data_IF_431578959832
#
_entry.id   IF_431578959832
#
_cell.length_a   1.000
_cell.length_b   1.000
_cell.length_c   1.000
_cell.angle_alpha   90.00
_cell.angle_beta   90.00
_cell.angle_gamma   90.00
#
_symmetry.space_group_name_H-M   'P 1'
#
loop_
_entity.id
_entity.type
_entity.pdbx_description
1 polymer ?
#
# COMPACT_ATOMS: atom_id res chain seq x y z
N UNK A 1 -21.69 17.85 35.36
CA UNK A 1 -20.38 17.38 34.87
C UNK A 1 -20.44 16.59 33.45
N UNK A 2 -20.24 16.96 32.67
CA UNK A 2 -20.22 15.43 31.64
C UNK A 2 -19.39 15.96 30.83
N UNK A 3 -18.17 16.62 30.92
CA UNK A 3 -17.14 17.30 30.43
C UNK A 3 -16.02 16.60 29.65
N UNK A 4 -15.96 15.27 30.59
CA UNK A 4 -14.91 14.53 30.28
C UNK A 4 -15.07 13.39 29.48
N UNK A 5 -15.80 13.28 28.33
CA UNK A 5 -16.41 12.11 27.37
C UNK A 5 -15.98 13.10 26.62
N UNK A 6 -16.68 14.05 26.54
CA UNK A 6 -16.25 15.16 24.76
C UNK A 6 -14.69 15.98 25.14
N UNK A 7 -14.36 15.66 26.00
CA UNK A 7 -13.18 16.35 25.79
C UNK A 7 -12.04 15.39 25.45
N UNK A 8 -12.14 13.62 25.58
CA UNK A 8 -11.62 12.82 25.51
C UNK A 8 -11.86 12.33 23.85
N UNK A 9 -12.72 12.46 23.32
CA UNK A 9 -13.08 12.58 21.82
C UNK A 9 -12.42 13.66 20.90
N UNK A 10 -12.31 14.79 21.53
CA UNK A 10 -11.80 15.96 20.72
C UNK A 10 -9.95 15.45 21.02
N UNK A 11 -9.94 15.04 21.87
CA UNK A 11 -8.23 14.86 22.34
C UNK A 11 -7.85 13.69 21.06
N UNK A 12 -8.58 12.94 21.08
CA UNK A 12 -8.35 11.60 20.25
C UNK A 12 -8.26 12.06 18.65
N UNK A 13 -9.57 12.88 18.54
CA UNK A 13 -9.39 13.40 17.00
C UNK A 13 -8.04 14.41 16.35
N UNK A 14 -8.19 15.12 17.52
CA UNK A 14 -6.87 16.04 17.78
C UNK A 14 -5.58 15.34 17.50
N UNK A 15 -5.38 13.99 18.00
CA UNK A 15 -4.04 12.97 17.76
C UNK A 15 -4.27 12.81 16.88
N UNK A 16 -5.46 12.34 16.16
CA UNK A 16 -5.53 11.33 14.97
C UNK A 16 -4.72 12.08 13.52
N UNK A 17 -4.97 13.33 13.55
CA UNK A 17 -4.77 14.64 12.35
C UNK A 17 -3.73 14.76 12.35
N UNK A 18 -2.46 14.53 13.48
CA UNK A 18 -1.01 15.00 13.57
C UNK A 18 -0.20 13.49 13.09
N UNK A 19 -1.45 12.29 13.29
CA UNK A 19 -0.88 11.35 12.74
C UNK A 19 -1.08 11.24 11.46
N UNK A 20 -2.14 11.59 10.68
CA UNK A 20 -2.42 11.45 9.17
C UNK A 20 -2.08 12.56 8.57
N UNK A 21 -1.48 13.69 9.24
CA UNK A 21 -0.65 14.09 8.21
C UNK A 21 0.54 13.87 7.98
N UNK A 22 1.36 13.37 9.11
CA UNK A 22 2.67 12.40 9.34
C UNK A 22 2.71 11.34 8.59
N UNK A 23 1.30 10.31 8.14
CA UNK A 23 1.19 9.58 7.25
C UNK A 23 0.80 10.05 6.06
N UNK A 24 0.10 11.46 5.71
CA UNK A 24 0.36 11.84 4.55
C UNK A 24 1.75 12.20 3.56
N UNK A 25 2.56 12.78 4.69
CA UNK A 25 4.09 12.58 3.98
C UNK A 25 5.10 11.63 4.05
N UNK A 26 4.58 10.63 4.35
CA UNK A 26 5.03 9.06 4.64
C UNK A 26 4.90 8.44 3.52
N UNK A 27 3.50 9.02 2.60
CA UNK A 27 2.56 7.99 2.04
C UNK A 27 2.79 8.65 0.61
N UNK A 28 3.10 10.04 0.71
CA UNK A 28 3.96 11.20 -0.31
C UNK A 28 2.81 11.26 -1.72
N UNK A 29 2.53 10.57 -2.43
CA UNK A 29 1.48 10.11 -3.58
C UNK A 29 0.11 9.39 -3.40
N UNK A 30 -0.19 8.81 -2.64
CA UNK A 30 -1.51 8.37 -2.50
C UNK A 30 -2.66 9.63 -1.96
N UNK A 31 -3.28 9.75 -2.65
CA UNK A 31 -4.36 10.62 -2.19
C UNK A 31 -5.16 9.89 -1.20
N UNK A 32 -4.92 10.41 0.48
CA UNK A 32 -5.12 10.50 1.58
C UNK A 32 -6.72 11.09 1.23
N UNK A 33 -7.91 10.16 0.52
CA UNK A 33 -9.13 11.20 1.14
C UNK A 33 -10.27 11.38 -0.26
N UNK A 34 -9.54 10.77 -1.45
CA UNK A 34 -10.14 11.33 -2.72
C UNK A 34 -10.60 9.94 -3.25
N UNK A 35 -10.07 8.51 -2.54
CA UNK A 35 -10.29 6.81 -2.84
C UNK A 35 -9.99 6.10 -2.03
N UNK A 36 -10.54 5.02 -2.17
CA UNK A 36 -10.10 3.97 -1.05
C UNK A 36 -8.61 3.78 -1.52
N UNK A 37 -7.56 4.40 -0.47
CA UNK A 37 -6.38 3.16 -1.07
C UNK A 37 -6.00 1.54 -1.36
N UNK A 38 -7.27 0.76 -0.88
CA UNK A 38 -7.61 -0.22 -1.63
C UNK A 38 -7.51 -0.08 -2.72
N UNK A 39 -8.47 0.30 -3.80
CA UNK A 39 -8.64 0.67 -5.41
C UNK A 39 -7.50 1.18 -5.84
N UNK A 40 -6.49 1.76 -4.96
CA UNK A 40 -5.29 2.83 -5.90
C UNK A 40 -4.51 1.52 -5.86
N UNK A 41 -4.09 0.73 -4.32
CA UNK A 41 -3.32 -0.33 -4.54
C UNK A 41 -3.39 -1.80 -5.51
N UNK A 42 -4.81 -1.53 -6.12
CA UNK A 42 -5.48 -2.69 -6.70
C UNK A 42 -5.02 -1.93 -8.15
N UNK A 43 -4.99 -0.99 -8.25
CA UNK A 43 -4.77 -0.38 -9.67
C UNK A 43 -3.06 -0.36 -10.16
N UNK A 44 -2.64 -0.37 -8.66
CA UNK A 44 -0.69 -0.16 -9.03
C UNK A 44 -0.54 -1.55 -8.84
N UNK A 45 -1.47 -2.90 -8.74
CA UNK A 45 -1.29 -4.08 -8.81
C UNK A 45 -1.24 -4.55 -10.33
N UNK A 46 -2.49 -3.77 -10.84
CA UNK A 46 -2.48 -4.00 -12.37
C UNK A 46 -1.49 -3.66 -13.13
N UNK A 47 -1.22 -1.88 -12.71
CA UNK A 47 0.47 -1.65 -13.81
C UNK A 47 1.21 -2.73 -13.16
N UNK A 48 1.53 -2.65 -12.23
CA UNK A 48 3.16 -4.05 -11.68
C UNK A 48 2.81 -5.38 -12.63
N UNK A 49 1.45 -6.14 -12.69
CA UNK A 49 1.31 -6.55 -13.87
C UNK A 49 1.45 -6.92 -15.00
N UNK A 50 1.00 -5.49 -15.52
CA UNK A 50 1.31 -5.45 -16.94
C UNK A 50 2.78 -5.23 -17.34
N UNK A 51 3.15 -4.08 -16.36
CA UNK A 51 4.93 -3.76 -16.41
C UNK A 51 5.72 -5.25 -16.51
N UNK A 52 5.33 -6.34 -15.80
CA UNK A 52 6.12 -7.82 -15.68
C UNK A 52 5.31 -8.35 -16.55
N UNK A 53 4.20 -8.52 -17.17
CA UNK A 53 4.11 -9.69 -18.54
C UNK A 53 4.84 -9.09 -19.87
N UNK A 54 4.84 -7.94 -20.33
CA UNK A 54 5.41 -7.54 -21.34
C UNK A 54 6.80 -7.62 -21.63
N UNK A 55 7.87 -7.57 -20.57
CA UNK A 55 8.88 -7.66 -20.28
C UNK A 55 9.26 -9.46 -20.27
N UNK A 56 8.78 -10.06 -19.49
CA UNK A 56 8.47 -11.49 -19.59
C UNK A 56 8.38 -12.13 -20.82
N UNK A 57 7.48 -11.83 -21.79
CA UNK A 57 7.03 -12.57 -22.93
C UNK A 57 8.14 -11.82 -23.79
N UNK A 58 8.79 -10.78 -23.99
CA UNK A 58 10.16 -10.82 -24.71
C UNK A 58 11.29 -11.37 -24.20
N UNK A 59 11.60 -11.57 -23.08
CA UNK A 59 12.69 -12.38 -22.32
C UNK A 59 12.31 -14.23 -23.15
N UNK A 60 11.08 -14.54 -22.96
CA UNK A 60 10.73 -15.58 -23.04
C UNK A 60 10.99 -16.27 -24.93
N UNK A 61 10.83 -14.59 -25.72
CA UNK A 61 11.49 -14.96 -26.94
C UNK A 61 12.72 -14.66 -27.25
N UNK A 62 13.25 -13.67 -26.80
CA UNK A 62 14.94 -13.88 -26.44
C UNK A 62 15.59 -15.35 -25.90
N UNK A 63 14.80 -16.25 -25.32
CA UNK A 63 15.42 -17.60 -24.43
C UNK A 63 15.16 -18.28 -25.80
N UNK A 64 13.91 -18.56 -26.63
CA UNK A 64 13.45 -19.53 -27.39
C UNK A 64 14.43 -18.74 -28.78
N UNK A 65 14.30 -18.09 -29.30
CA UNK A 65 15.50 -17.39 -30.34
C UNK A 65 16.82 -17.63 -30.06
N UNK A 66 17.59 -17.87 -28.66
CA UNK A 66 18.92 -18.56 -28.53
C UNK A 66 18.45 -20.10 -27.94
N UNK A 67 17.81 -20.43 -28.13
CA UNK A 67 17.37 -21.80 -27.86
C UNK A 67 17.65 -22.37 -29.28
N UNK A 68 17.21 -22.06 -30.50
CA UNK A 68 17.10 -22.58 -31.57
C UNK A 68 18.92 -22.59 -32.24
N UNK A 69 19.62 -21.88 -31.45
CA UNK A 69 21.47 -21.44 -31.98
C UNK A 69 21.99 -22.37 -31.18
N UNK A 70 20.96 -23.24 -30.13
CA UNK A 70 21.92 -24.44 -29.29
C UNK A 70 22.97 -23.82 -28.15
N UNK A 71 21.80 -22.41 -27.77
CA UNK A 71 22.35 -21.68 -26.63
C UNK A 71 21.61 -20.63 -25.76
N UNK A 72 20.93 -22.13 -25.16
CA UNK A 72 19.67 -21.32 -24.53
C UNK A 72 20.47 -21.01 -23.24
N UNK A 73 21.05 -21.03 -22.77
CA UNK A 73 21.92 -20.54 -21.40
C UNK A 73 22.44 -19.12 -21.65
N UNK A 74 23.18 -18.28 -22.73
CA UNK A 74 23.35 -16.94 -23.33
C UNK A 74 22.01 -16.24 -23.46
N UNK A 75 20.85 -16.81 -23.65
CA UNK A 75 19.42 -16.07 -24.14
C UNK A 75 18.84 -16.29 -22.27
N UNK A 76 19.00 -17.05 -21.39
CA UNK A 76 18.61 -16.87 -20.44
C UNK A 76 19.61 -15.90 -18.84
N UNK A 77 20.99 -15.49 -19.89
CA UNK A 77 21.87 -14.41 -19.19
C UNK A 77 21.41 -13.19 -19.39
N UNK A 78 21.33 -13.24 -20.47
CA UNK A 78 20.85 -12.05 -21.45
C UNK A 78 19.31 -11.11 -20.87
N UNK A 79 18.42 -12.21 -21.21
CA UNK A 79 17.30 -12.33 -20.29
C UNK A 79 17.21 -11.51 -18.75
N UNK A 80 17.86 -12.30 -18.37
CA UNK A 80 18.57 -12.12 -16.74
C UNK A 80 19.02 -10.58 -16.62
N UNK A 81 19.99 -10.54 -17.47
CA UNK A 81 20.70 -9.22 -16.75
C UNK A 81 19.90 -8.00 -17.84
N UNK A 82 18.89 -8.12 -18.90
CA UNK A 82 18.44 -6.95 -19.37
C UNK A 82 16.84 -6.60 -17.99
N UNK A 83 15.92 -7.75 -17.78
CA UNK A 83 14.82 -7.64 -17.16
C UNK A 83 14.44 -7.76 -15.81
N UNK A 84 15.77 -8.51 -15.44
CA UNK A 84 15.87 -8.76 -13.90
C UNK A 84 15.48 -7.61 -12.64
N UNK A 85 16.79 -6.53 -13.35
CA UNK A 85 16.65 -5.01 -12.73
C UNK A 85 15.59 -4.16 -12.48
N UNK A 86 14.77 -4.55 -13.96
CA UNK A 86 13.29 -3.54 -14.10
C UNK A 86 12.13 -4.65 -12.83
N UNK A 87 12.09 -5.47 -13.41
CA UNK A 87 11.23 -6.49 -12.45
C UNK A 87 11.32 -6.50 -11.28
N UNK A 88 12.66 -6.37 -10.68
CA UNK A 88 12.82 -6.25 -9.08
C UNK A 88 12.68 -4.93 -8.47
N UNK A 89 13.03 -4.07 -9.40
CA UNK A 89 12.87 -2.40 -9.07
C UNK A 89 11.54 -2.19 -9.23
N UNK A 90 10.20 -2.62 -9.56
CA UNK A 90 8.91 -2.37 -9.77
C UNK A 90 8.37 -3.28 -8.69
N UNK A 91 8.79 -4.30 -8.36
CA UNK A 91 8.19 -4.90 -7.49
C UNK A 91 8.55 -4.90 -5.54
N UNK A 92 10.24 -3.99 -5.89
CA UNK A 92 10.45 -3.72 -4.33
C UNK A 92 9.79 -2.33 -4.39
N UNK A 93 9.44 -1.34 -5.13
CA UNK A 93 8.51 -0.22 -5.25
C UNK A 93 6.85 -0.40 -4.78
N UNK A 94 6.83 -1.58 -5.26
CA UNK A 94 5.30 -1.99 -5.14
C UNK A 94 5.46 -2.85 -3.47
N UNK A 95 6.02 -3.49 -3.50
CA UNK A 95 6.31 -3.93 -1.55
C UNK A 95 6.29 -3.05 -0.58
N UNK A 96 7.46 -2.40 -1.15
CA UNK A 96 7.71 -0.52 0.34
C UNK A 96 6.48 0.10 0.43
N UNK A 97 5.61 0.22 -1.05
CA UNK A 97 4.31 1.11 -0.75
C UNK A 97 3.02 -0.03 -0.22
N UNK A 98 2.79 -1.19 -0.66
CA UNK A 98 2.20 -2.63 0.17
C UNK A 98 2.07 -2.43 1.62
N UNK A 99 3.34 -2.42 2.36
CA UNK A 99 3.88 -2.19 3.44
C UNK A 99 3.34 -1.15 4.24
N UNK A 100 3.66 0.38 3.69
CA UNK A 100 3.32 1.39 3.94
C UNK A 100 1.55 2.01 4.24
N UNK A 101 0.87 1.30 3.51
CA UNK A 101 -0.71 1.15 3.53
C UNK A 101 -1.14 0.49 4.34
N UNK A 102 -0.32 -0.81 4.71
CA UNK A 102 -0.70 -1.95 5.47
C UNK A 102 -0.85 -1.35 7.09
N UNK A 103 0.24 -0.70 7.12
CA UNK A 103 0.51 0.31 8.42
C UNK A 103 -0.22 1.26 8.63
N UNK A 104 -0.90 2.01 7.97
CA UNK A 104 -2.03 2.72 7.70
C UNK A 104 -3.48 2.45 7.98
N UNK A 105 -3.67 1.47 7.35
CA UNK A 105 -5.09 1.01 7.59
C UNK A 105 -5.14 0.28 8.48
N UNK A 106 -4.16 -0.52 9.44
CA UNK A 106 -4.22 -0.89 10.89
C UNK A 106 -4.26 0.26 12.06
N UNK A 107 -3.52 1.42 11.37
CA UNK A 107 -3.24 2.30 12.52
C UNK A 107 -5.14 3.07 12.87
N UNK A 108 -5.65 2.85 11.28
CA UNK A 108 -6.85 3.52 11.01
C UNK A 108 -8.24 2.84 11.44
N UNK A 109 -7.99 1.49 11.19
CA UNK A 109 -9.10 0.91 12.25
C UNK A 109 -9.04 0.83 13.93
N UNK A 110 -7.80 0.86 14.00
CA UNK A 110 -7.96 1.30 15.95
C UNK A 110 -8.04 2.58 16.36
N UNK A 111 -8.12 3.67 15.27
CA UNK A 111 -8.46 4.67 15.76
C UNK A 111 -10.34 4.49 15.80
N UNK A 112 -10.56 3.83 14.53
CA UNK A 112 -11.99 3.90 14.35
C UNK A 112 -12.80 2.83 15.76
N UNK A 113 -12.08 1.85 16.63
CA UNK A 113 -12.34 0.87 17.20
C UNK A 113 -12.37 1.62 18.68
N UNK A 114 -11.45 2.92 19.16
CA UNK A 114 -11.09 4.04 19.83
C UNK A 114 -12.32 5.11 19.83
N UNK A 115 -12.48 5.37 18.92
CA UNK A 115 -13.47 6.39 18.90
C UNK A 115 -14.79 5.85 19.30
N UNK A 116 -15.20 4.20 18.55
CA UNK A 116 -16.45 4.28 18.78
C UNK A 116 -16.76 3.70 20.90
N UNK A 117 -15.47 2.88 20.79
CA UNK A 117 -15.55 2.60 22.30
C UNK A 117 -15.53 3.82 23.13
N UNK A 118 -15.03 5.42 22.89
CA UNK A 118 -15.23 6.39 23.31
C UNK A 118 -16.53 7.15 23.70
N UNK A 119 -17.64 6.52 22.52
CA UNK A 119 -18.60 7.03 21.71
C UNK A 119 -19.45 6.57 22.74
N UNK A 120 -19.88 5.39 22.73
CA UNK A 120 -20.49 4.19 23.21
C UNK A 120 -20.31 4.56 25.07
N UNK A 121 -19.20 4.59 25.40
CA UNK A 121 -19.05 4.72 27.15
C UNK A 121 -19.40 6.40 27.36
N UNK A 122 -19.44 7.25 26.47
CA UNK A 122 -20.19 8.65 26.77
C UNK A 122 -21.48 8.82 26.36
N UNK A 123 -22.23 7.44 25.50
CA UNK A 123 -23.66 7.34 25.67
C UNK A 123 -24.27 6.27 26.96
N UNK A 124 -23.93 5.62 27.39
CA UNK A 124 -23.89 4.83 28.49
C UNK A 124 -23.69 5.90 29.86
N UNK A 125 -22.50 6.40 29.67
CA UNK A 125 -22.65 7.52 31.22
C UNK A 125 -23.84 8.62 31.02
N UNK A 126 -24.73 8.77 30.42
CA UNK A 126 -25.54 9.52 29.80
C UNK A 126 -27.08 9.10 30.09
N UNK A 127 -27.22 7.69 30.44
CA UNK A 127 -28.42 6.97 30.06
C UNK A 127 -28.92 7.05 31.61
N UNK A 128 -29.55 7.16 31.85
CA UNK A 128 -30.26 7.38 34.01
C UNK A 128 -30.48 5.60 33.99
#
# INVERSE_FOLDING_TARGET
MATTGTDSVEDLDRHWRLREEAWARKLGRLRLGAEPLAEQLARYRGATWALTIVPAAIAAFFVTLFAAFDRPDVGLVVAGLLFAPVVLGSWIGYARLRRRARGYLGELAAYHEERRRLAGGAEKATAP
#
